data_IF_944408234863
#
_entry.id   IF_944408234863
#
_cell.length_a   1.000
_cell.length_b   1.000
_cell.length_c   1.000
_cell.angle_alpha   90.00
_cell.angle_beta   90.00
_cell.angle_gamma   90.00
#
_symmetry.space_group_name_H-M   'P 1'
#
loop_
_entity.id
_entity.type
_entity.pdbx_description
1 polymer ?
#
# COMPACT_ATOMS: atom_id res chain seq x y z
N UNK A 1 12.86 -0.01 -10.30
CA UNK A 1 13.05 -0.79 -9.62
C UNK A 1 12.67 -2.12 -9.05
N UNK A 2 11.75 -2.21 -8.83
CA UNK A 2 10.74 -3.54 -8.74
C UNK A 2 10.94 -4.27 -9.61
N UNK A 3 10.39 -4.05 -10.67
CA UNK A 3 10.34 -4.78 -11.88
C UNK A 3 11.67 -5.35 -12.45
N UNK A 4 12.68 -4.73 -11.93
CA UNK A 4 14.00 -5.06 -12.72
C UNK A 4 14.50 -6.09 -11.80
N UNK A 5 14.32 -6.26 -10.40
CA UNK A 5 14.53 -7.14 -9.15
C UNK A 5 13.98 -8.30 -9.41
N UNK A 6 12.57 -8.02 -9.58
CA UNK A 6 11.46 -9.46 -10.40
C UNK A 6 12.00 -10.08 -11.07
N UNK A 7 12.54 -9.52 -12.27
CA UNK A 7 13.10 -10.21 -13.79
C UNK A 7 14.91 -11.09 -12.83
N UNK A 8 15.41 -10.52 -12.44
CA UNK A 8 16.39 -10.94 -11.74
C UNK A 8 15.97 -12.42 -11.06
N UNK A 9 15.56 -12.09 -10.25
CA UNK A 9 15.07 -13.17 -8.90
C UNK A 9 13.97 -14.08 -9.55
N UNK A 10 13.03 -13.73 -9.96
CA UNK A 10 12.61 -14.83 -10.70
C UNK A 10 12.83 -16.20 -10.87
N UNK A 11 14.48 -15.90 -11.47
CA UNK A 11 15.22 -17.21 -11.91
C UNK A 11 15.32 -18.03 -10.81
N UNK A 12 15.10 -17.44 -9.70
CA UNK A 12 15.61 -18.07 -8.51
C UNK A 12 14.16 -18.47 -7.77
N UNK A 13 13.23 -18.03 -8.60
CA UNK A 13 11.83 -18.61 -7.61
C UNK A 13 11.54 -17.56 -6.63
N UNK A 14 12.21 -16.36 -6.37
CA UNK A 14 11.88 -15.36 -5.80
C UNK A 14 11.01 -14.19 -6.31
N UNK A 15 9.84 -13.78 -5.46
CA UNK A 15 8.98 -13.04 -5.48
C UNK A 15 9.65 -11.66 -5.35
N UNK A 16 9.29 -10.20 -5.90
CA UNK A 16 9.29 -8.85 -5.66
C UNK A 16 8.54 -8.17 -6.04
N UNK A 17 7.78 -7.64 -5.07
CA UNK A 17 6.11 -6.52 -5.02
C UNK A 17 6.97 -5.26 -4.59
N UNK A 18 6.21 -4.29 -4.37
CA UNK A 18 6.26 -3.04 -4.09
C UNK A 18 4.76 -2.79 -2.99
N UNK A 19 4.87 -2.15 -2.11
CA UNK A 19 3.55 -2.06 -1.78
C UNK A 19 3.15 0.27 -1.69
N UNK A 20 2.61 0.67 -2.35
CA UNK A 20 2.57 2.15 -2.13
C UNK A 20 0.72 2.72 -1.38
N UNK A 21 1.70 3.20 -0.17
CA UNK A 21 0.42 3.19 0.46
C UNK A 21 -0.57 4.81 0.38
N UNK A 22 -1.44 5.18 0.50
CA UNK A 22 -2.05 6.18 0.53
C UNK A 22 -1.85 7.04 1.73
N UNK A 23 -2.73 7.61 2.25
CA UNK A 23 -2.40 8.58 3.45
C UNK A 23 -3.05 7.62 4.75
N UNK A 24 -2.30 7.27 5.28
CA UNK A 24 -1.86 6.29 6.87
C UNK A 24 -2.22 7.36 7.92
N UNK A 25 -3.26 7.03 8.88
CA UNK A 25 -3.12 8.37 9.73
C UNK A 25 -2.65 6.96 11.39
N UNK A 26 -1.24 7.81 10.89
CA UNK A 26 -0.63 7.04 12.88
C UNK A 26 -0.77 8.22 13.84
N UNK A 27 0.23 8.04 14.50
CA UNK A 27 0.10 9.00 16.05
C UNK A 27 0.54 10.58 15.53
N UNK A 28 0.99 10.68 14.53
CA UNK A 28 1.57 11.79 14.26
C UNK A 28 0.45 12.38 13.11
N UNK A 29 -0.64 11.79 12.10
CA UNK A 29 -1.69 11.94 11.42
C UNK A 29 -2.78 12.41 12.68
N UNK A 30 -2.33 12.24 13.93
CA UNK A 30 -3.59 12.59 15.11
C UNK A 30 -3.69 14.43 15.12
N UNK A 31 -2.41 14.73 14.46
CA UNK A 31 -1.91 16.45 14.86
C UNK A 31 -2.10 16.76 13.61
N UNK A 32 -3.01 16.68 12.64
CA UNK A 32 -3.51 17.25 11.83
C UNK A 32 -4.64 17.80 11.93
N UNK A 33 -4.57 19.68 11.61
CA UNK A 33 -6.40 20.47 12.08
C UNK A 33 -7.13 19.25 11.40
N UNK A 34 -8.11 19.59 12.05
CA UNK A 34 -9.39 18.93 11.47
C UNK A 34 -10.15 19.37 9.83
N UNK A 35 -9.91 20.43 9.75
CA UNK A 35 -10.50 20.97 8.26
C UNK A 35 -9.29 20.60 7.43
N UNK A 36 -8.08 20.50 7.77
CA UNK A 36 -7.39 20.22 6.69
C UNK A 36 -7.51 18.18 6.83
N UNK A 37 -7.94 17.64 7.63
CA UNK A 37 -8.49 16.40 7.59
C UNK A 37 -9.80 15.71 6.68
N UNK A 38 -10.51 16.84 6.80
CA UNK A 38 -11.66 16.92 6.36
C UNK A 38 -10.90 17.00 4.75
N UNK A 39 -10.61 18.25 4.77
CA UNK A 39 -10.27 18.12 2.97
C UNK A 39 -9.36 16.65 2.21
N UNK A 40 -8.85 16.45 3.08
CA UNK A 40 -8.20 15.32 2.35
C UNK A 40 -9.26 13.67 2.34
N UNK A 41 -9.90 13.54 3.16
CA UNK A 41 -11.27 12.42 3.36
C UNK A 41 -12.19 12.74 1.97
N UNK A 42 -11.77 13.84 1.52
CA UNK A 42 -12.89 14.22 1.06
C UNK A 42 -12.16 13.73 -0.74
N UNK A 43 -10.95 13.94 -0.54
CA UNK A 43 -10.43 13.35 -2.08
C UNK A 43 -10.00 11.19 -1.98
N UNK A 44 -10.46 10.78 -0.87
CA UNK A 44 -10.32 9.38 -0.73
C UNK A 44 -11.78 8.88 -0.89
N UNK A 45 -11.77 7.94 -2.16
CA UNK A 45 -13.24 7.52 -2.56
C UNK A 45 -13.84 6.50 -1.03
N UNK A 46 -12.89 5.42 -0.45
CA UNK A 46 -13.52 4.74 0.69
C UNK A 46 -13.87 5.88 1.70
N UNK A 47 -13.62 7.21 1.91
CA UNK A 47 -14.01 7.74 2.75
C UNK A 47 -13.81 7.79 4.25
N UNK A 48 -12.35 6.82 4.43
CA UNK A 48 -11.40 7.27 5.73
C UNK A 48 -10.26 7.07 5.23
N UNK A 49 -9.54 7.17 6.67
CA UNK A 49 -7.87 7.33 6.38
C UNK A 49 -7.12 5.43 6.53
N UNK A 50 -6.30 5.37 5.43
CA UNK A 50 -5.82 4.11 6.34
C UNK A 50 -5.11 3.62 7.61
N UNK A 51 -5.55 2.56 7.80
CA UNK A 51 -4.18 2.17 9.18
C UNK A 51 -3.25 1.35 8.67
N UNK A 52 -2.07 1.35 9.76
CA UNK A 52 -1.06 0.29 9.38
C UNK A 52 -1.17 -0.69 9.28
N UNK A 53 -2.27 -1.08 9.92
CA UNK A 53 -3.18 -2.91 9.64
C UNK A 53 -3.57 -3.01 8.19
N UNK A 54 -4.10 -1.89 7.37
CA UNK A 54 -4.43 -2.23 5.85
C UNK A 54 -3.19 -2.52 5.62
N UNK A 55 -1.92 -1.63 5.71
CA UNK A 55 -0.59 -2.37 4.63
C UNK A 55 -0.44 -3.29 5.39
N UNK A 56 0.09 -3.68 6.21
CA UNK A 56 0.30 -5.09 7.09
C UNK A 56 -0.66 -6.13 6.20
N UNK A 57 -1.65 -6.10 5.81
CA UNK A 57 -2.47 -7.58 5.43
C UNK A 57 -1.83 -7.58 4.10
N UNK A 58 -1.95 -6.27 3.55
CA UNK A 58 -1.39 -6.48 2.24
C UNK A 58 -0.13 -6.98 2.49
N UNK A 59 0.82 -6.95 2.86
CA UNK A 59 2.05 -7.59 3.06
C UNK A 59 1.85 -8.94 3.56
N UNK A 60 1.32 -9.33 4.48
CA UNK A 60 1.06 -10.65 4.70
C UNK A 60 0.15 -11.61 3.52
N UNK A 61 -0.30 -10.90 3.05
CA UNK A 61 -0.89 -11.55 1.48
C UNK A 61 0.41 -11.92 0.41
N UNK A 62 0.76 -10.91 0.21
CA UNK A 62 1.97 -10.80 -0.28
C UNK A 62 3.27 -12.27 -0.11
N UNK A 63 3.47 -12.35 1.06
CA UNK A 63 3.99 -13.56 1.81
C UNK A 63 3.18 -14.46 1.89
N UNK A 64 2.29 -14.92 1.50
CA UNK A 64 1.59 -15.74 1.58
C UNK A 64 1.67 -16.74 0.21
N UNK A 65 1.40 -18.20 0.25
CA UNK A 65 0.98 -19.01 -1.25
C UNK A 65 0.08 -18.20 -1.77
N UNK A 66 -0.87 -17.46 -1.43
CA UNK A 66 -1.58 -17.03 -2.12
C UNK A 66 -1.80 -15.79 -3.51
N UNK A 67 0.22 -15.23 -2.90
CA UNK A 67 0.49 -14.48 -4.41
C UNK A 67 1.53 -15.22 -4.92
N UNK A 68 0.99 -16.50 -4.77
CA UNK A 68 2.72 -17.31 -5.51
C UNK A 68 3.11 -16.93 -6.77
N UNK A 69 2.13 -16.58 -7.81
CA UNK A 69 2.18 -16.61 -9.28
C UNK A 69 2.12 -14.78 -9.21
N UNK A 70 2.69 -13.60 -8.21
CA UNK A 70 2.90 -12.69 -8.30
C UNK A 70 4.16 -11.74 -8.04
N UNK A 71 4.74 -11.49 -9.38
CA UNK A 71 6.37 -10.63 -9.03
C UNK A 71 6.19 -9.11 -9.69
N UNK A 72 7.25 -8.51 -10.07
CA UNK A 72 7.36 -7.19 -10.27
C UNK A 72 5.83 -6.13 -10.13
N UNK A 73 4.93 -6.15 -9.49
CA UNK A 73 3.68 -5.65 -9.35
C UNK A 73 4.17 -4.85 -7.95
N UNK A 74 3.65 -3.13 -8.13
CA UNK A 74 3.15 -2.37 -7.07
C UNK A 74 1.74 -2.39 -7.20
N UNK A 75 1.50 -2.89 -5.34
CA UNK A 75 -0.04 -2.46 -4.87
C UNK A 75 -0.48 -1.48 -4.22
N UNK A 76 -1.40 -0.31 -4.92
CA UNK A 76 -1.79 0.71 -4.06
C UNK A 76 -2.60 0.54 -3.31
N UNK A 77 -2.40 0.74 -1.65
CA UNK A 77 -3.41 0.69 -0.71
C UNK A 77 -3.43 1.83 -0.47
N UNK A 78 -4.70 2.29 -0.93
CA UNK A 78 -4.92 4.32 -0.64
C UNK A 78 -6.30 4.35 -1.13
N UNK A 79 -7.15 3.53 -0.48
CA UNK A 79 -8.28 3.94 -0.61
C UNK A 79 -9.47 4.55 -1.87
N UNK A 80 -8.43 4.27 -3.09
CA UNK A 80 -8.87 5.18 -3.72
C UNK A 80 -8.37 5.96 -4.27
N UNK A 81 -7.39 6.60 -3.21
CA UNK A 81 -7.01 8.27 -3.45
C UNK A 81 -5.72 8.17 -4.57
N UNK A 82 -6.50 9.25 -5.55
CA UNK A 82 -5.42 9.56 -6.84
C UNK A 82 -5.02 11.01 -6.65
N UNK A 83 -3.21 11.34 -6.43
CA UNK A 83 -3.09 12.71 -6.73
C UNK A 83 -2.52 13.11 -7.93
#
# INVERSE_FOLDING_TARGET
MTRVLSRELARRRITVNAVAPGVVLTEMGKTIPEHVREGMLAQIPLGRFGEPEDIARVILFLCSPLAAYMTGQTLHVNGGWTS
#
